data_IF_865218880681
#
_entry.id   IF_865218880681
#
_cell.length_a   1.000
_cell.length_b   1.000
_cell.length_c   1.000
_cell.angle_alpha   90.00
_cell.angle_beta   90.00
_cell.angle_gamma   90.00
#
_symmetry.space_group_name_H-M   'P 1'
#
loop_
_entity.id
_entity.type
_entity.pdbx_description
1 polymer ?
#
# COMPACT_ATOMS: atom_id res chain seq x y z
N UNK A 1 -70.87 -4.81 -13.63
CA UNK A 1 -70.92 -3.63 -14.38
C UNK A 1 -69.77 -4.30 -15.52
N UNK A 2 -69.84 -4.35 -16.70
CA UNK A 2 -68.57 -4.67 -17.67
C UNK A 2 -67.31 -4.69 -17.56
N UNK A 3 -67.30 -6.01 -18.61
CA UNK A 3 -66.73 -7.14 -19.06
C UNK A 3 -65.19 -5.72 -19.76
N UNK A 4 -63.81 -6.63 -19.80
CA UNK A 4 -62.91 -6.41 -21.53
C UNK A 4 -62.21 -7.73 -21.43
N UNK A 5 -62.90 -8.81 -22.11
CA UNK A 5 -61.79 -9.97 -22.68
C UNK A 5 -60.96 -9.34 -23.55
N UNK A 6 -59.54 -9.99 -23.58
CA UNK A 6 -59.19 -10.28 -24.69
C UNK A 6 -58.49 -11.18 -24.54
N UNK A 7 -58.17 -12.36 -25.67
CA UNK A 7 -58.16 -13.99 -26.42
C UNK A 7 -56.76 -13.65 -26.69
N UNK A 8 -56.15 -14.86 -26.37
CA UNK A 8 -55.04 -15.65 -26.99
C UNK A 8 -55.21 -15.87 -28.68
N UNK A 9 -53.91 -15.44 -29.27
CA UNK A 9 -53.46 -16.33 -30.46
C UNK A 9 -51.52 -16.71 -30.43
N UNK A 10 -51.66 -17.76 -30.34
CA UNK A 10 -50.38 -18.62 -30.41
C UNK A 10 -49.77 -18.64 -31.67
N UNK A 11 -48.47 -18.30 -32.31
CA UNK A 11 -47.94 -18.91 -33.82
C UNK A 11 -46.46 -19.28 -33.09
N UNK A 12 -45.81 -20.64 -33.40
CA UNK A 12 -44.18 -20.74 -33.52
C UNK A 12 -43.81 -20.57 -34.97
N UNK A 13 -42.67 -20.52 -35.37
CA UNK A 13 -41.93 -20.48 -36.52
C UNK A 13 -40.81 -20.95 -35.94
N UNK A 14 -39.87 -21.86 -36.30
CA UNK A 14 -38.81 -22.80 -36.56
C UNK A 14 -38.15 -21.42 -37.56
N UNK A 15 -36.94 -21.29 -37.34
CA UNK A 15 -35.89 -21.08 -37.95
C UNK A 15 -34.56 -21.20 -38.54
N UNK A 16 -33.85 -21.38 -39.20
CA UNK A 16 -32.43 -22.15 -38.89
C UNK A 16 -31.45 -20.99 -39.41
N UNK A 17 -30.23 -20.89 -38.39
CA UNK A 17 -29.17 -20.16 -39.01
C UNK A 17 -27.84 -20.72 -39.25
N UNK A 18 -27.41 -20.92 -40.55
CA UNK A 18 -26.69 -22.22 -41.33
C UNK A 18 -25.48 -21.21 -40.87
N UNK A 19 -24.44 -22.10 -40.65
CA UNK A 19 -22.81 -22.27 -40.86
C UNK A 19 -22.55 -21.96 -41.86
N UNK A 20 -21.52 -20.56 -42.55
CA UNK A 20 -21.01 -20.37 -43.49
C UNK A 20 -19.14 -20.84 -43.38
N UNK A 21 -19.38 -21.72 -43.38
CA UNK A 21 -18.20 -21.85 -44.18
C UNK A 21 -17.35 -21.36 -45.48
N UNK A 22 -16.15 -20.59 -45.88
CA UNK A 22 -15.69 -20.03 -47.03
C UNK A 22 -13.76 -21.05 -46.84
N UNK A 23 -14.27 -21.98 -47.43
CA UNK A 23 -12.61 -22.43 -47.52
C UNK A 23 -12.97 -22.32 -49.24
N UNK A 24 -12.08 -21.94 -50.45
CA UNK A 24 -10.40 -22.61 -50.42
C UNK A 24 -9.96 -21.79 -51.30
N UNK A 25 -8.62 -22.04 -51.85
CA UNK A 25 -7.41 -22.14 -52.87
C UNK A 25 -7.36 -21.42 -53.70
N UNK A 26 -6.43 -21.35 -53.95
CA UNK A 26 -5.15 -22.00 -54.65
C UNK A 26 -3.44 -21.33 -54.97
N UNK A 27 -3.12 -21.83 -53.83
CA UNK A 27 -1.67 -22.69 -54.44
C UNK A 27 -0.40 -21.20 -55.45
N UNK A 28 0.93 -21.09 -55.03
CA UNK A 28 1.49 -22.07 -54.53
C UNK A 28 2.80 -21.23 -54.53
N UNK A 29 4.29 -21.82 -53.97
CA UNK A 29 5.57 -22.34 -54.20
C UNK A 29 5.86 -22.72 -52.77
N UNK A 30 6.47 -23.97 -52.89
CA UNK A 30 7.19 -24.64 -51.65
C UNK A 30 9.06 -24.31 -51.63
N UNK A 31 9.12 -24.34 -50.49
CA UNK A 31 10.53 -25.40 -50.04
C UNK A 31 10.98 -25.14 -48.66
N UNK A 32 11.14 -25.68 -47.71
CA UNK A 32 11.73 -26.62 -47.02
C UNK A 32 13.06 -26.00 -46.65
N UNK A 33 12.97 -26.23 -44.89
CA UNK A 33 13.80 -27.40 -44.07
C UNK A 33 15.15 -26.44 -43.25
N UNK A 34 15.83 -25.72 -41.99
CA UNK A 34 16.47 -26.57 -41.43
C UNK A 34 16.45 -25.88 -39.87
N UNK A 35 16.71 -26.82 -39.07
CA UNK A 35 17.20 -27.17 -37.98
C UNK A 35 18.38 -26.06 -37.66
N UNK A 36 19.15 -25.37 -36.52
CA UNK A 36 20.42 -25.75 -35.99
C UNK A 36 20.18 -25.10 -34.71
N UNK A 37 20.94 -25.42 -33.20
CA UNK A 37 21.16 -24.94 -32.17
C UNK A 37 22.56 -23.74 -32.03
N UNK A 38 22.25 -23.64 -30.94
CA UNK A 38 23.23 -22.02 -30.06
C UNK A 38 24.87 -22.87 -30.55
N UNK A 39 25.57 -21.74 -31.26
CA UNK A 39 27.09 -21.72 -31.12
C UNK A 39 27.68 -20.41 -29.75
N UNK A 40 28.56 -21.37 -29.08
CA UNK A 40 29.26 -20.38 -27.82
C UNK A 40 30.46 -20.03 -28.37
N UNK A 41 31.23 -18.91 -27.91
CA UNK A 41 32.24 -18.81 -28.46
C UNK A 41 32.73 -17.60 -27.40
N UNK A 42 33.81 -18.41 -26.25
CA UNK A 42 34.58 -17.87 -25.68
C UNK A 42 35.80 -17.71 -26.23
N UNK A 43 36.80 -16.88 -25.43
CA UNK A 43 38.14 -16.27 -25.66
C UNK A 43 38.43 -15.10 -25.44
N UNK A 44 39.61 -14.56 -24.62
CA UNK A 44 40.44 -14.93 -23.46
C UNK A 44 41.21 -13.91 -22.97
N UNK A 45 41.69 -13.74 -22.07
CA UNK A 45 42.92 -13.47 -21.37
C UNK A 45 43.20 -11.71 -21.00
N UNK A 46 43.04 -11.78 -19.52
CA UNK A 46 44.49 -11.71 -18.71
C UNK A 46 45.01 -10.11 -18.17
N UNK A 47 44.89 -10.36 -16.97
CA UNK A 47 45.84 -9.82 -15.72
C UNK A 47 46.10 -8.80 -14.87
N UNK A 48 46.84 -8.93 -13.92
CA UNK A 48 47.09 -7.84 -12.56
C UNK A 48 46.01 -7.45 -11.51
N UNK A 49 45.93 -7.91 -10.40
CA UNK A 49 46.88 -8.55 -9.14
C UNK A 49 47.61 -7.12 -9.30
N UNK A 50 46.80 -6.49 -7.75
CA UNK A 50 47.02 -5.40 -6.71
C UNK A 50 46.09 -5.75 -5.68
N UNK A 51 46.18 -6.05 -4.58
CA UNK A 51 46.97 -6.19 -3.34
C UNK A 51 47.64 -5.04 -2.41
N UNK A 52 46.48 -4.41 -1.44
CA UNK A 52 47.30 -3.73 -0.73
C UNK A 52 46.41 -3.84 0.75
N UNK A 53 47.19 -4.75 1.11
CA UNK A 53 46.77 -4.95 2.81
C UNK A 53 47.97 -4.14 3.18
N UNK A 54 47.62 -2.90 4.36
CA UNK A 54 48.70 -2.56 5.51
C UNK A 54 48.14 -2.38 6.62
N UNK A 55 49.02 -3.18 7.98
CA UNK A 55 48.15 -3.00 8.99
C UNK A 55 49.25 -2.15 9.66
N UNK A 56 48.51 -1.67 10.71
CA UNK A 56 49.60 -1.01 11.68
C UNK A 56 48.11 -0.94 12.93
N UNK A 57 49.01 -1.87 14.16
CA UNK A 57 49.12 -1.83 15.38
C UNK A 57 49.28 -0.29 16.20
N UNK A 58 48.89 -0.11 16.93
CA UNK A 58 49.19 0.62 18.94
C UNK A 58 47.81 0.06 19.59
N UNK A 59 48.40 -0.43 20.53
CA UNK A 59 48.08 -1.12 22.00
C UNK A 59 48.67 -0.03 22.80
N UNK A 60 47.54 0.28 23.71
CA UNK A 60 47.61 1.00 25.05
C UNK A 60 46.53 0.95 26.07
N UNK A 61 46.73 0.14 27.47
CA UNK A 61 46.47 -0.79 28.19
C UNK A 61 45.56 0.47 29.52
N UNK A 62 44.70 -0.76 29.78
CA UNK A 62 44.06 -0.25 30.93
C UNK A 62 44.44 0.77 32.18
N UNK A 63 43.72 1.45 32.72
CA UNK A 63 43.57 1.43 34.73
C UNK A 63 42.13 1.64 34.79
N UNK A 64 41.86 1.21 36.25
CA UNK A 64 40.63 1.22 36.81
C UNK A 64 40.94 2.18 37.94
N UNK A 65 40.15 2.47 38.88
CA UNK A 65 39.66 2.70 40.42
C UNK A 65 39.48 3.58 40.50
N UNK A 66 37.97 3.56 41.66
CA UNK A 66 36.81 4.01 41.92
C UNK A 66 37.34 5.11 43.05
N UNK A 67 35.60 5.86 43.40
CA UNK A 67 35.19 6.43 44.36
C UNK A 67 33.83 7.00 43.89
N UNK A 68 32.98 6.90 43.98
CA UNK A 68 31.89 6.88 45.26
C UNK A 68 31.78 8.58 45.82
N UNK A 69 30.14 9.04 45.01
CA UNK A 69 29.16 9.52 45.43
C UNK A 69 27.95 9.49 45.45
N UNK A 70 26.84 9.07 45.55
CA UNK A 70 25.73 8.61 45.82
C UNK A 70 24.75 9.60 45.78
N UNK A 71 23.93 9.66 45.21
CA UNK A 71 22.00 10.53 45.40
C UNK A 71 21.08 9.97 44.37
N UNK A 72 20.21 9.02 44.91
CA UNK A 72 19.31 8.65 44.19
C UNK A 72 18.13 10.07 43.88
N UNK A 73 17.70 9.27 42.52
CA UNK A 73 16.43 9.23 42.46
C UNK A 73 15.44 8.78 41.20
N UNK A 74 15.21 7.56 41.81
CA UNK A 74 14.05 7.12 40.54
C UNK A 74 13.98 6.55 38.96
N UNK A 75 14.54 5.20 38.75
CA UNK A 75 14.10 4.34 37.87
C UNK A 75 12.90 4.71 37.16
N UNK A 76 12.39 4.59 36.25
CA UNK A 76 11.32 4.27 35.24
C UNK A 76 11.68 4.05 33.81
N UNK A 77 12.11 2.99 32.63
CA UNK A 77 12.09 3.19 31.74
C UNK A 77 12.75 3.42 30.77
N UNK A 78 13.43 2.95 30.21
CA UNK A 78 14.47 2.63 28.80
C UNK A 78 12.62 2.13 27.57
N UNK A 79 13.13 3.52 27.03
CA UNK A 79 12.02 3.31 25.34
C UNK A 79 13.04 4.87 24.88
N UNK A 80 14.56 4.76 23.91
CA UNK A 80 14.91 5.77 23.37
C UNK A 80 14.85 5.29 22.06
N UNK A 81 13.24 5.45 21.26
CA UNK A 81 13.04 5.63 19.90
C UNK A 81 13.38 7.30 20.03
N UNK A 82 14.65 7.23 19.32
CA UNK A 82 14.63 9.00 18.98
C UNK A 82 13.94 9.23 17.77
N UNK A 83 12.73 10.19 18.10
CA UNK A 83 12.37 10.93 17.76
C UNK A 83 12.12 11.97 17.49
N UNK A 84 12.70 12.99 17.05
CA UNK A 84 12.83 14.57 17.25
C UNK A 84 13.14 15.55 16.47
N UNK A 85 12.70 15.38 15.34
CA UNK A 85 12.15 16.58 14.68
C UNK A 85 11.10 16.65 13.69
N UNK A 86 10.59 15.65 13.24
CA UNK A 86 9.09 15.45 12.55
C UNK A 86 7.71 15.55 13.22
N UNK A 87 7.83 16.03 14.13
CA UNK A 87 7.07 16.03 15.31
C UNK A 87 6.32 17.48 15.40
N UNK A 88 7.13 18.23 15.10
CA UNK A 88 6.56 19.68 15.49
C UNK A 88 5.57 20.30 14.80
N UNK A 89 5.89 20.34 13.44
CA UNK A 89 4.71 20.87 12.27
C UNK A 89 3.57 19.73 12.53
N UNK A 90 3.76 19.06 12.15
CA UNK A 90 2.34 18.20 12.31
C UNK A 90 1.22 17.82 13.52
N UNK A 91 2.15 18.46 14.74
CA UNK A 91 1.77 18.65 16.39
C UNK A 91 0.56 20.43 15.61
N UNK A 92 1.27 20.91 15.43
CA UNK A 92 0.87 22.22 14.90
C UNK A 92 -0.80 22.21 14.19
N UNK A 93 0.04 21.38 13.43
CA UNK A 93 -1.67 21.00 12.12
C UNK A 93 -2.24 20.86 12.51
N UNK A 94 -2.22 19.64 13.66
CA UNK A 94 -3.47 18.75 13.72
C UNK A 94 -4.23 19.29 15.13
N UNK A 95 -3.09 20.02 15.25
CA UNK A 95 -3.81 20.97 17.11
C UNK A 95 -4.97 22.16 16.37
N UNK A 96 -4.31 22.55 15.13
CA UNK A 96 -5.11 23.88 13.90
C UNK A 96 -6.99 23.07 13.95
N UNK A 97 -6.39 22.20 13.03
CA UNK A 97 -6.99 21.02 11.95
C UNK A 97 -8.19 20.69 13.42
N UNK A 98 -7.75 20.21 14.52
CA UNK A 98 -8.66 19.81 15.82
C UNK A 98 -9.37 20.94 16.22
N UNK A 99 -8.94 22.63 15.83
CA UNK A 99 -9.67 23.16 16.16
C UNK A 99 -10.47 24.02 15.36
N UNK A 100 -10.44 23.11 14.17
CA UNK A 100 -11.63 23.57 13.09
C UNK A 100 -12.78 22.52 13.00
N UNK A 101 -12.49 21.23 13.17
CA UNK A 101 -13.05 20.17 12.81
C UNK A 101 -13.76 19.56 14.10
N UNK A 102 -13.15 20.27 14.95
CA UNK A 102 -13.29 19.64 16.69
C UNK A 102 -12.70 18.00 16.71
N UNK A 103 -13.04 17.11 17.66
CA UNK A 103 -12.25 15.90 18.08
C UNK A 103 -12.87 15.14 16.80
N UNK A 104 -11.44 14.76 16.55
CA UNK A 104 -11.04 14.06 15.18
C UNK A 104 -9.93 13.16 15.23
N UNK A 105 -9.79 12.04 14.51
CA UNK A 105 -9.00 11.25 14.46
C UNK A 105 -7.57 11.96 13.10
N UNK A 106 -6.74 12.06 13.38
CA UNK A 106 -5.47 12.03 12.82
C UNK A 106 -4.58 11.56 12.84
N UNK A 107 -3.46 11.09 11.65
CA UNK A 107 -2.35 10.96 11.89
C UNK A 107 -1.29 11.87 12.47
N UNK A 108 -0.71 10.88 13.88
CA UNK A 108 0.23 11.75 14.39
C UNK A 108 1.83 11.12 13.88
N UNK A 109 1.94 10.68 13.52
CA UNK A 109 3.48 10.61 12.50
C UNK A 109 2.99 10.96 10.78
N UNK A 110 4.01 11.73 10.64
CA UNK A 110 4.02 11.88 9.03
C UNK A 110 4.34 11.08 8.62
N UNK A 111 4.92 9.80 8.49
CA UNK A 111 5.21 9.16 7.59
C UNK A 111 6.31 9.04 6.89
N UNK A 112 7.42 10.31 7.15
CA UNK A 112 8.49 10.94 6.08
C UNK A 112 10.06 10.27 7.03
N UNK A 113 11.03 9.85 6.52
CA UNK A 113 12.04 9.83 7.01
C UNK A 113 12.45 11.27 6.58
N UNK A 114 12.52 12.12 6.04
CA UNK A 114 13.28 13.55 5.73
C UNK A 114 11.90 14.41 5.09
N UNK A 115 11.92 16.02 5.40
CA UNK A 115 11.48 16.98 5.23
C UNK A 115 10.57 16.91 5.58
N UNK A 116 10.32 16.71 7.22
CA UNK A 116 9.59 17.04 7.98
C UNK A 116 9.34 18.70 7.90
N UNK A 117 10.35 19.15 8.11
CA UNK A 117 10.08 20.77 8.54
C UNK A 117 10.12 21.37 7.32
N UNK A 118 9.57 20.96 6.13
CA UNK A 118 8.86 21.51 5.16
C UNK A 118 7.56 20.91 4.91
N UNK A 119 6.90 19.91 6.09
CA UNK A 119 5.78 19.31 5.71
C UNK A 119 4.68 20.68 5.64
N UNK A 120 3.91 20.70 4.60
CA UNK A 120 2.63 21.44 4.31
C UNK A 120 1.51 20.37 4.26
N UNK A 121 0.27 20.71 4.80
CA UNK A 121 -0.92 20.57 4.94
C UNK A 121 -2.13 21.56 3.81
N UNK A 122 -3.11 20.88 3.36
CA UNK A 122 -4.23 21.64 2.66
C UNK A 122 -5.17 20.30 3.06
N UNK A 123 -6.69 21.06 3.83
CA UNK A 123 -8.05 20.16 4.17
C UNK A 123 -9.08 20.98 3.87
N UNK A 124 -10.18 19.97 3.48
CA UNK A 124 -11.59 20.70 2.95
C UNK A 124 -12.72 19.51 4.13
N UNK A 125 -14.02 20.12 3.92
CA UNK A 125 -14.99 19.64 4.67
C UNK A 125 -15.05 19.65 5.98
N UNK A 126 -15.85 18.94 6.86
CA UNK A 126 -16.44 18.98 8.08
C UNK A 126 -15.79 18.24 8.91
N UNK A 127 -15.95 18.05 10.35
CA UNK A 127 -16.12 16.79 11.27
C UNK A 127 -16.56 15.81 11.52
N UNK A 128 -17.85 15.81 9.73
CA UNK A 128 -18.22 14.18 9.58
C UNK A 128 -17.69 13.83 8.65
N UNK A 129 -17.44 14.52 7.09
CA UNK A 129 -16.61 14.44 6.46
C UNK A 129 -15.61 15.04 6.03
N UNK A 130 -13.94 14.63 6.07
CA UNK A 130 -12.61 15.60 5.53
C UNK A 130 -11.83 15.13 4.74
N UNK A 131 -10.98 15.59 3.97
CA UNK A 131 -10.38 14.99 3.38
C UNK A 131 -8.62 16.22 3.67
N UNK A 132 -7.59 15.63 4.33
CA UNK A 132 -6.43 16.43 4.21
C UNK A 132 -5.33 15.66 3.47
N UNK A 133 -5.01 16.78 2.89
CA UNK A 133 -3.70 16.10 1.95
C UNK A 133 -2.18 16.66 2.80
N UNK A 134 -1.21 15.86 2.65
CA UNK A 134 -0.40 16.11 3.06
C UNK A 134 0.84 16.30 2.26
N UNK A 135 1.51 17.38 2.13
CA UNK A 135 2.70 17.53 0.59
C UNK A 135 4.28 18.05 1.56
N UNK A 136 5.30 17.59 0.87
CA UNK A 136 6.43 18.20 1.00
C UNK A 136 7.22 19.40 0.25
N UNK A 137 6.91 20.84 0.99
CA UNK A 137 7.38 21.92 -0.36
C UNK A 137 9.06 21.94 -0.21
N UNK A 138 8.81 23.15 -1.00
CA UNK A 138 10.13 23.86 -0.40
C UNK A 138 10.80 25.42 0.49
N UNK A 139 8.94 25.32 1.18
CA UNK A 139 9.17 26.25 1.88
C UNK A 139 7.85 25.72 2.90
N UNK A 140 8.29 25.64 4.26
CA UNK A 140 7.08 25.79 5.35
C UNK A 140 6.25 26.44 5.13
N UNK A 141 5.11 26.48 5.23
CA UNK A 141 3.53 27.42 4.86
C UNK A 141 2.83 26.92 5.75
N UNK A 142 1.62 27.59 6.14
CA UNK A 142 0.29 27.96 6.89
C UNK A 142 -0.62 26.85 6.38
N UNK A 143 -1.58 25.84 7.11
CA UNK A 143 -2.64 25.07 6.72
C UNK A 143 -3.45 26.29 5.82
N UNK A 144 -4.22 24.94 4.67
CA UNK A 144 -4.31 25.90 3.75
C UNK A 144 -3.61 26.92 2.59
N UNK A 145 -2.79 27.37 2.74
CA UNK A 145 -2.30 28.79 2.10
C UNK A 145 -2.02 28.12 1.04
N UNK A 146 -2.26 29.30 -0.48
CA UNK A 146 -2.69 28.91 -1.56
C UNK A 146 -2.03 28.38 -2.63
N UNK A 147 -0.80 28.73 -2.04
CA UNK A 147 0.58 27.88 -3.32
C UNK A 147 0.59 26.48 -2.80
N UNK A 148 0.34 25.85 -1.50
CA UNK A 148 0.50 24.51 -1.21
C UNK A 148 -1.02 23.98 -2.33
N UNK A 149 -1.50 24.24 -2.96
CA UNK A 149 -3.06 23.80 -3.78
C UNK A 149 -1.99 23.28 -4.69
N UNK A 150 -0.55 23.67 -5.42
CA UNK A 150 0.05 23.46 -6.46
C UNK A 150 1.09 21.89 -6.26
N UNK A 151 0.74 22.06 -4.74
CA UNK A 151 2.01 20.47 -4.12
C UNK A 151 1.28 19.32 -4.65
N UNK A 152 2.03 18.48 -5.06
CA UNK A 152 1.76 17.01 -4.94
C UNK A 152 1.49 16.39 -3.82
N UNK A 153 0.65 16.32 -3.38
CA UNK A 153 0.55 15.50 -2.30
C UNK A 153 1.22 14.00 -1.47
N UNK A 154 1.82 13.14 -1.24
CA UNK A 154 2.47 12.35 -0.82
C UNK A 154 1.78 11.49 0.12
N UNK A 155 0.76 11.55 0.87
CA UNK A 155 -0.49 11.19 1.39
C UNK A 155 -2.03 12.22 1.36
N UNK A 156 -2.83 11.59 1.37
CA UNK A 156 -4.25 11.93 1.61
C UNK A 156 -4.52 10.69 2.70
N UNK A 157 -5.39 11.48 3.66
CA UNK A 157 -5.97 10.83 4.58
C UNK A 157 -7.35 11.96 4.55
N UNK A 158 -8.41 10.60 4.47
CA UNK A 158 -10.21 11.04 4.14
C UNK A 158 -11.13 10.13 5.22
N UNK A 159 -11.81 10.99 5.66
CA UNK A 159 -13.29 10.41 6.76
C UNK A 159 -14.12 10.99 6.01
N UNK A 160 -15.04 9.54 5.96
CA UNK A 160 -16.52 9.62 5.51
C UNK A 160 -17.51 8.95 6.91
N UNK A 161 -18.85 9.94 7.41
CA UNK A 161 -19.47 9.09 7.67
C UNK A 161 -20.99 8.39 7.32
N UNK A 162 -21.53 7.66 7.68
CA UNK A 162 -22.21 7.07 6.20
C UNK A 162 -23.19 6.86 7.55
N UNK A 163 -24.54 6.52 7.12
CA UNK A 163 -26.10 6.45 8.10
C UNK A 163 -25.97 4.91 8.93
N UNK A 164 -25.25 3.92 8.21
CA UNK A 164 -25.24 2.71 9.39
C UNK A 164 -24.13 2.64 9.48
N UNK A 165 -23.51 1.10 10.33
CA UNK A 165 -22.44 0.66 10.52
C UNK A 165 -22.53 -0.28 8.78
N UNK A 166 -23.61 -1.02 8.47
CA UNK A 166 -23.36 -1.47 7.28
C UNK A 166 -23.16 -0.83 6.35
N UNK A 167 -24.05 0.36 5.80
CA UNK A 167 -23.10 1.03 4.63
C UNK A 167 -22.09 1.62 4.99
N UNK A 168 -20.99 1.69 6.16
CA UNK A 168 -19.65 2.13 5.94
C UNK A 168 -18.73 0.73 5.57
N UNK A 169 -19.32 -0.45 5.98
CA UNK A 169 -18.66 -1.75 5.71
C UNK A 169 -18.68 -1.70 4.39
N UNK A 170 -19.82 -1.74 3.82
CA UNK A 170 -20.09 -2.12 2.35
C UNK A 170 -18.79 -1.42 1.22
N UNK A 171 -18.37 -0.06 2.11
CA UNK A 171 -17.22 0.57 1.40
C UNK A 171 -15.95 0.49 1.56
N UNK A 172 -15.83 -0.86 1.87
CA UNK A 172 -14.66 -1.33 2.15
C UNK A 172 -14.36 -2.64 1.76
N UNK A 173 -13.85 -2.41 0.60
CA UNK A 173 -14.08 -3.67 -0.32
C UNK A 173 -12.74 -4.74 0.20
N UNK A 174 -13.50 -5.28 0.81
CA UNK A 174 -12.72 -6.77 1.69
C UNK A 174 -13.17 -8.15 0.93
N UNK A 175 -11.41 -9.05 0.59
CA UNK A 175 -11.36 -9.52 0.08
C UNK A 175 -11.42 -11.10 0.30
N UNK A 176 -13.02 -11.56 0.04
CA UNK A 176 -13.41 -12.98 1.48
C UNK A 176 -12.51 -14.03 1.46
N UNK A 177 -12.39 -14.73 1.96
CA UNK A 177 -11.25 -16.16 1.79
C UNK A 177 -12.07 -16.92 0.82
N UNK A 178 -13.55 -16.93 0.62
CA UNK A 178 -14.24 -17.29 -0.68
C UNK A 178 -13.31 -17.29 -1.87
N UNK A 179 -13.15 -16.08 -2.13
CA UNK A 179 -12.39 -15.50 -3.28
C UNK A 179 -11.00 -16.15 -3.39
N UNK A 180 -10.20 -16.73 -2.54
CA UNK A 180 -8.88 -17.13 -2.45
C UNK A 180 -8.62 -18.69 -2.56
N UNK A 181 -10.12 -19.30 -1.88
CA UNK A 181 -10.25 -20.96 -2.22
C UNK A 181 -9.72 -21.16 -3.60
N UNK A 182 -8.67 -22.36 -3.38
CA UNK A 182 -8.01 -23.47 -4.62
C UNK A 182 -7.01 -21.90 -5.56
N UNK A 183 -6.61 -21.12 -5.12
CA UNK A 183 -5.78 -20.50 -6.39
C UNK A 183 -4.46 -21.25 -5.12
N UNK A 184 -3.41 -20.49 -5.59
CA UNK A 184 -1.61 -21.12 -5.25
C UNK A 184 -1.19 -20.32 -4.15
N UNK A 185 -1.05 -21.11 -3.31
CA UNK A 185 -0.36 -20.83 -1.94
C UNK A 185 0.95 -20.66 -1.94
N UNK A 186 1.53 -19.50 -1.13
CA UNK A 186 2.82 -19.18 -0.77
C UNK A 186 3.18 -18.83 0.58
N UNK A 187 4.09 -18.62 0.99
CA UNK A 187 5.02 -18.67 2.47
C UNK A 187 5.15 -17.42 2.73
N UNK A 188 4.50 -16.53 3.22
CA UNK A 188 4.71 -14.92 3.88
C UNK A 188 5.70 -14.52 5.26
N UNK A 189 6.07 -15.83 5.86
CA UNK A 189 6.69 -15.86 7.13
C UNK A 189 5.39 -15.13 8.12
N UNK A 190 5.93 -15.60 9.23
CA UNK A 190 4.96 -15.11 10.72
C UNK A 190 3.60 -15.48 10.56
N UNK A 191 3.57 -17.43 9.98
CA UNK A 191 2.78 -18.26 10.00
C UNK A 191 1.21 -18.08 9.05
N UNK A 192 1.90 -16.73 8.43
CA UNK A 192 0.91 -16.21 6.90
C UNK A 192 0.82 -16.89 5.61
N UNK A 193 0.08 -17.30 5.59
CA UNK A 193 -0.03 -18.06 4.24
C UNK A 193 -0.79 -16.77 3.19
N UNK A 194 -0.42 -16.42 1.78
CA UNK A 194 -0.53 -15.90 0.85
C UNK A 194 -1.01 -16.46 -0.14
N UNK A 195 -1.65 -16.09 -0.96
CA UNK A 195 -2.71 -16.46 -2.55
C UNK A 195 -2.41 -16.01 -3.43
N UNK A 196 -1.82 -16.78 -4.50
CA UNK A 196 -1.62 -15.62 -5.62
C UNK A 196 -2.69 -16.19 -6.90
N UNK A 197 -3.12 -14.96 -7.43
CA UNK A 197 -3.89 -14.97 -8.59
C UNK A 197 -3.16 -14.27 -9.47
N UNK A 198 -3.08 -14.90 -10.73
CA UNK A 198 -1.77 -14.24 -11.95
C UNK A 198 -2.78 -14.76 -13.25
N UNK A 199 -2.94 -13.85 -13.94
CA UNK A 199 -3.69 -14.07 -15.24
C UNK A 199 -3.53 -12.64 -16.29
N UNK A 200 -3.70 -12.56 -17.47
CA UNK A 200 -3.89 -11.59 -18.30
C UNK A 200 -3.06 -10.48 -18.26
N UNK A 201 -1.63 -11.05 -18.11
CA UNK A 201 -0.25 -9.91 -17.59
C UNK A 201 -0.75 -9.14 -16.00
N UNK A 202 -1.55 -9.40 -15.06
CA UNK A 202 -1.29 -8.88 -13.90
C UNK A 202 -1.00 -10.33 -12.58
N UNK A 203 -1.31 -9.86 -11.24
CA UNK A 203 -0.21 -10.78 -10.46
C UNK A 203 -0.79 -9.79 -9.06
N UNK A 204 -1.61 -10.70 -8.56
CA UNK A 204 -2.06 -10.30 -7.30
C UNK A 204 -2.03 -11.51 -6.24
N UNK A 205 -1.28 -10.64 -4.94
CA UNK A 205 -0.77 -11.26 -3.94
C UNK A 205 -1.81 -11.09 -2.87
N UNK A 206 -2.44 -11.94 -2.44
CA UNK A 206 -3.94 -11.76 -1.25
C UNK A 206 -3.73 -12.48 -0.31
N UNK A 207 -3.68 -11.83 1.13
CA UNK A 207 -3.64 -12.60 2.19
C UNK A 207 -4.45 -11.98 3.37
N UNK A 208 -5.22 -12.81 4.90
CA UNK A 208 -5.61 -11.93 5.83
C UNK A 208 -5.05 -11.84 6.52
N UNK A 209 -5.00 -11.15 7.96
CA UNK A 209 -4.46 -11.18 9.07
C UNK A 209 -5.71 -10.30 9.86
N UNK A 210 -6.18 -11.04 11.04
CA UNK A 210 -7.37 -10.01 11.54
C UNK A 210 -8.87 -10.20 10.98
N UNK A 211 -9.05 -9.52 10.93
CA UNK A 211 -10.14 -8.53 10.23
C UNK A 211 -9.52 -7.59 8.77
N UNK A 212 -8.36 -7.82 8.34
CA UNK A 212 -8.05 -7.28 7.14
C UNK A 212 -7.69 -8.37 6.54
N UNK A 213 -8.45 -7.68 5.17
CA UNK A 213 -8.02 -8.31 3.68
C UNK A 213 -6.39 -7.63 3.18
N UNK A 214 -5.48 -7.96 2.93
CA UNK A 214 -4.56 -7.28 2.06
C UNK A 214 -4.52 -7.71 0.82
N UNK A 215 -4.17 -6.88 -0.32
CA UNK A 215 -3.29 -7.55 -1.57
C UNK A 215 -2.24 -6.32 -2.01
N UNK A 216 -1.45 -7.37 -2.86
CA UNK A 216 -0.08 -6.74 -3.71
C UNK A 216 -0.83 -6.84 -4.91
N UNK A 217 -0.97 -6.01 -6.12
CA UNK A 217 -0.54 -5.98 -7.26
C UNK A 217 0.39 -5.30 -7.88
N UNK A 218 0.87 -6.06 -9.04
CA UNK A 218 2.01 -6.94 -9.53
C UNK A 218 1.48 -6.59 -11.17
N UNK A 219 1.99 -5.92 -12.60
CA UNK A 219 1.74 -6.15 -13.75
C UNK A 219 3.05 -6.78 -14.24
N UNK A 220 2.54 -7.39 -15.66
CA UNK A 220 3.76 -8.27 -15.68
C UNK A 220 4.67 -7.32 -16.56
N UNK A 221 4.51 -6.11 -17.21
CA UNK A 221 5.30 -5.44 -17.60
C UNK A 221 6.67 -4.97 -16.46
N UNK A 222 6.28 -4.79 -15.29
CA UNK A 222 7.73 -4.72 -14.36
C UNK A 222 8.20 -5.71 -14.17
N UNK A 223 7.57 -7.02 -14.46
CA UNK A 223 7.87 -8.70 -13.80
C UNK A 223 8.70 -8.75 -12.22
N UNK A 224 8.25 -7.48 -11.65
CA UNK A 224 8.04 -7.45 -9.94
C UNK A 224 7.38 -8.92 -9.27
N UNK A 225 8.44 -9.49 -8.49
CA UNK A 225 7.30 -10.67 -7.75
C UNK A 225 6.51 -9.70 -6.56
N UNK A 226 5.46 -9.67 -6.34
CA UNK A 226 4.71 -9.44 -5.34
C UNK A 226 5.11 -9.55 -3.82
N UNK A 227 5.82 -11.12 -3.65
CA UNK A 227 6.02 -11.75 -2.48
C UNK A 227 6.84 -10.84 -1.89
N UNK A 228 7.91 -10.18 -2.19
CA UNK A 228 8.65 -9.74 -1.59
C UNK A 228 7.87 -8.23 -0.32
N UNK A 229 7.46 -7.47 -1.51
CA UNK A 229 6.29 -6.40 -0.67
C UNK A 229 5.21 -7.07 0.21
N UNK A 230 5.03 -7.93 -0.35
CA UNK A 230 4.10 -8.76 0.98
C UNK A 230 4.50 -9.04 2.32
N UNK A 231 5.64 -9.45 2.15
CA UNK A 231 6.26 -10.01 3.23
C UNK A 231 7.21 -8.82 4.10
N UNK A 232 7.35 -7.84 3.31
CA UNK A 232 7.82 -6.39 4.03
C UNK A 232 6.47 -5.98 4.82
N UNK A 233 5.27 -5.94 4.42
CA UNK A 233 4.14 -5.14 4.54
C UNK A 233 3.42 -6.18 5.99
N UNK A 234 3.73 -7.45 6.09
CA UNK A 234 3.58 -8.34 6.96
C UNK A 234 4.75 -8.05 8.16
N UNK A 235 5.84 -8.08 7.83
CA UNK A 235 6.85 -7.48 9.02
C UNK A 235 6.83 -6.07 9.31
N UNK A 236 6.36 -5.26 8.78
CA UNK A 236 5.70 -4.12 9.09
C UNK A 236 4.23 -4.18 10.06
N UNK A 237 3.54 -4.72 10.22
CA UNK A 237 2.45 -4.79 10.74
C UNK A 237 2.53 -5.47 12.27
N UNK A 238 3.47 -6.49 12.68
CA UNK A 238 4.38 -6.76 13.53
C UNK A 238 4.72 -5.76 14.13
N UNK A 239 5.02 -4.53 13.94
CA UNK A 239 5.61 -3.48 13.90
C UNK A 239 4.89 -2.40 14.52
N UNK A 240 4.01 -2.42 13.40
CA UNK A 240 2.88 -1.06 13.52
C UNK A 240 1.23 -1.78 13.81
N UNK A 241 0.78 -1.78 14.89
CA UNK A 241 -0.63 -1.83 15.15
C UNK A 241 -1.38 -0.86 14.21
N UNK A 242 -1.80 -1.35 13.51
CA UNK A 242 -3.01 -0.51 12.99
C UNK A 242 -4.62 -0.72 14.17
N UNK A 243 -5.17 0.19 13.56
CA UNK A 243 -6.78 0.23 14.06
C UNK A 243 -7.22 -0.78 13.90
N UNK A 244 -7.66 -1.27 15.02
CA UNK A 244 -8.66 -2.27 14.72
C UNK A 244 -10.03 -2.17 14.07
N UNK A 245 -10.32 -2.61 12.55
CA UNK A 245 -11.91 -2.55 12.00
C UNK A 245 -12.88 -3.45 12.62
N UNK A 246 -13.88 -2.65 13.09
CA UNK A 246 -15.14 -3.01 13.88
C UNK A 246 -15.26 -4.21 12.86
N UNK A 247 -15.70 -4.18 11.50
CA UNK A 247 -16.28 -5.28 10.63
C UNK A 247 -14.71 -5.69 9.70
N UNK A 248 -14.51 -4.57 8.90
CA UNK A 248 -13.57 -4.84 7.91
C UNK A 248 -12.54 -3.78 7.43
N UNK A 249 -11.17 -4.05 7.43
CA UNK A 249 -10.51 -3.76 6.93
C UNK A 249 -9.69 -3.67 5.32
N UNK A 250 -8.87 -3.51 4.95
CA UNK A 250 -8.50 -3.48 3.58
C UNK A 250 -6.61 -2.82 3.62
N UNK A 251 -6.01 -3.35 2.87
CA UNK A 251 -4.71 -2.75 2.17
C UNK A 251 -4.49 -3.26 1.03
N UNK A 252 -4.26 -2.27 0.16
CA UNK A 252 -4.17 -2.56 -1.33
C UNK A 252 -2.48 -1.79 -1.75
N UNK A 253 -1.45 -2.36 -1.81
CA UNK A 253 -0.10 -1.72 -2.31
C UNK A 253 0.08 -2.35 -3.70
N UNK A 254 -0.13 -1.28 -4.46
CA UNK A 254 1.11 -1.61 -6.37
C UNK A 254 2.02 -1.29 -6.11
N UNK A 255 2.78 -2.30 -6.87
CA UNK A 255 4.32 -2.08 -7.38
C UNK A 255 5.07 -1.26 -8.24
N UNK A 256 3.66 -0.62 -9.27
CA UNK A 256 3.66 0.38 -9.88
C UNK A 256 3.91 1.46 -9.24
N UNK A 257 4.82 2.44 -8.69
CA UNK A 257 4.70 3.31 -8.58
C UNK A 257 5.37 4.82 -9.40
N UNK A 258 4.54 6.06 -9.48
CA UNK A 258 4.95 7.02 -10.26
C UNK A 258 4.97 8.49 -9.55
N UNK A 259 5.52 9.39 -9.93
CA UNK A 259 5.43 10.39 -9.09
C UNK A 259 4.11 11.02 -9.00
N UNK A 260 3.55 11.26 -7.96
CA UNK A 260 2.38 11.55 -7.58
C UNK A 260 0.95 10.41 -7.22
N UNK A 261 1.35 8.99 -7.82
CA UNK A 261 0.85 7.98 -7.13
C UNK A 261 0.35 7.84 -6.25
N UNK A 262 -0.85 8.26 -5.79
CA UNK A 262 -0.91 7.03 -3.85
C UNK A 262 -1.56 6.03 -3.87
N UNK A 263 -0.96 5.24 -4.47
CA UNK A 263 -1.40 3.53 -4.69
C UNK A 263 -1.59 2.74 -3.71
N UNK A 264 -1.11 2.82 -2.42
CA UNK A 264 -0.76 2.71 -1.45
C UNK A 264 -1.85 2.80 -0.39
N UNK A 265 -2.83 1.93 -0.25
CA UNK A 265 -4.44 2.55 -0.03
C UNK A 265 -4.35 1.71 1.26
N UNK A 266 -4.55 2.20 2.14
CA UNK A 266 -5.18 1.60 3.66
C UNK A 266 -6.63 2.24 4.10
N UNK A 267 -7.52 0.92 4.19
CA UNK A 267 -8.94 2.02 4.42
C UNK A 267 -9.71 0.92 5.68
N UNK A 268 -10.11 1.24 6.16
CA UNK A 268 -10.85 0.96 7.39
C UNK A 268 -11.91 1.25 8.42
N UNK A 269 -13.07 0.81 8.69
CA UNK A 269 -14.18 1.34 9.33
C UNK A 269 -14.24 1.00 10.44
N UNK A 270 -14.96 1.87 11.18
CA UNK A 270 -15.36 2.21 12.84
C UNK A 270 -16.53 2.53 12.83
N UNK A 271 -17.24 1.90 13.19
CA UNK A 271 -18.86 2.32 13.59
C UNK A 271 -19.46 2.79 11.78
N UNK A 272 -20.15 3.52 11.85
CA UNK A 272 -20.64 4.07 10.91
C UNK A 272 -19.51 5.20 10.15
N UNK A 273 -18.44 4.70 10.30
CA UNK A 273 -17.23 5.52 9.84
C UNK A 273 -16.50 4.77 8.95
N UNK A 274 -16.09 5.26 7.73
CA UNK A 274 -14.56 5.17 6.92
C UNK A 274 -13.60 5.79 6.85
N UNK A 275 -12.40 5.38 7.50
CA UNK A 275 -11.48 5.81 6.85
C UNK A 275 -10.61 5.45 5.69
N UNK A 276 -9.78 6.24 5.23
CA UNK A 276 -8.70 5.62 4.35
C UNK A 276 -7.32 6.70 4.18
N UNK A 277 -6.56 6.08 4.14
CA UNK A 277 -5.18 6.94 4.03
C UNK A 277 -5.05 6.02 2.87
N UNK A 278 -4.40 7.18 1.57
CA UNK A 278 -3.29 6.67 0.45
C UNK A 278 -2.36 7.63 0.45
N UNK A 279 -1.20 6.95 -0.09
CA UNK A 279 0.11 7.54 -0.46
C UNK A 279 0.97 6.67 -1.30
N UNK A 280 2.21 7.58 -1.35
CA UNK A 280 3.22 7.12 -2.33
C UNK A 280 3.49 5.85 -2.11
N UNK A 281 3.92 5.75 -1.04
CA UNK A 281 4.70 4.75 -0.24
C UNK A 281 4.22 3.73 0.61
N UNK A 282 3.78 3.00 0.94
CA UNK A 282 3.16 1.77 1.53
C UNK A 282 3.69 1.81 3.28
N UNK A 283 5.46 2.12 2.94
CA UNK A 283 5.78 2.07 4.48
C UNK A 283 4.97 3.78 5.15
N UNK A 284 4.80 4.67 4.26
CA UNK A 284 4.83 6.06 5.07
C UNK A 284 2.98 5.66 5.14
N UNK A 285 2.82 4.94 4.67
CA UNK A 285 0.81 4.77 4.58
C UNK A 285 0.67 3.73 6.43
N UNK A 286 1.74 2.89 6.34
CA UNK A 286 1.51 2.62 7.61
C UNK A 286 1.96 2.65 8.95
N UNK A 287 2.96 3.85 8.52
CA UNK A 287 3.14 4.17 10.27
C UNK A 287 1.94 5.42 10.26
N UNK A 288 1.69 6.23 9.11
CA UNK A 288 1.00 7.14 9.40
C UNK A 288 -0.84 6.67 9.97
N UNK A 289 -1.16 5.35 9.35
CA UNK A 289 -2.21 4.73 9.81
C UNK A 289 -2.14 4.20 11.12
N UNK A 290 -1.55 3.33 11.49
CA UNK A 290 -0.95 3.07 12.78
C UNK A 290 -1.00 4.12 13.40
N UNK A 291 -0.71 5.51 13.57
CA UNK A 291 -0.55 6.13 14.61
C UNK A 291 -1.48 7.01 14.40
N UNK A 292 -2.85 7.03 14.04
CA UNK A 292 -4.17 7.55 14.09
C UNK A 292 -5.11 7.49 15.14
N UNK A 293 -5.05 8.62 15.83
CA UNK A 293 -5.20 8.83 16.85
C UNK A 293 -6.69 10.12 17.31
#
# INVERSE_FOLDING_TARGET
MKKGKISILTMALLTIFFLAACGNQKSSATSSSKKTTPEKIASSKNSRKEKSTLKSSTSIQSDSVSTSDKVSSSTSSSSTMDKSNSSSRLELFNKQLRAELGTVILPTVDGLGTGSDKLNIRYIGTKDNYTVNYSVGNVARNVNDAAVSKEVPYAQFKKITYNTTADASAQVNYLSQDNLNGLETVDLGNNITGYVDAGAGQRYLSWHEGNWSLTVHATAVTNQDPKLLATQIVDMLEEYSLPAPLQHGTITADMGTSYGSKNQIITWQMNNVVYQLSAHDITTAIKMAASSK
#
